data_IF_188979608612
#
_entry.id   IF_188979608612
#
_cell.length_a   1.000
_cell.length_b   1.000
_cell.length_c   1.000
_cell.angle_alpha   90.00
_cell.angle_beta   90.00
_cell.angle_gamma   90.00
#
_symmetry.space_group_name_H-M   'P 1'
#
loop_
_entity.id
_entity.type
_entity.pdbx_description
1 polymer ?
#
# COMPACT_ATOMS: atom_id res chain seq x y z
N UNK A 1 12.57 6.16 11.39
CA UNK A 1 13.66 6.11 11.78
C UNK A 1 14.68 7.09 10.17
N UNK A 2 14.59 6.48 8.92
CA UNK A 2 14.86 7.44 8.05
C UNK A 2 14.64 8.36 8.34
N UNK A 3 13.53 8.79 8.12
CA UNK A 3 13.12 10.33 7.92
C UNK A 3 13.89 10.98 9.41
N UNK A 4 13.42 10.85 10.19
CA UNK A 4 14.15 11.34 11.03
C UNK A 4 15.52 11.66 11.47
N UNK A 5 16.27 11.01 11.38
CA UNK A 5 18.07 10.55 11.00
C UNK A 5 18.37 11.43 9.98
N UNK A 6 17.94 11.73 8.87
CA UNK A 6 18.31 12.51 7.54
C UNK A 6 17.76 13.80 7.13
N UNK A 7 16.18 14.12 7.51
CA UNK A 7 15.94 15.40 7.44
C UNK A 7 15.46 16.29 9.45
N UNK A 8 15.41 17.54 8.86
CA UNK A 8 14.75 18.46 9.26
C UNK A 8 13.48 18.14 10.35
N UNK A 9 12.91 18.49 11.32
CA UNK A 9 11.63 17.76 11.98
C UNK A 9 10.14 18.45 10.60
N UNK A 10 10.46 19.53 10.84
CA UNK A 10 9.24 20.24 9.65
C UNK A 10 9.53 19.30 8.44
N UNK A 11 10.55 19.03 7.86
CA UNK A 11 10.30 17.97 6.54
C UNK A 11 9.61 16.66 7.08
N UNK A 12 10.06 16.06 8.46
CA UNK A 12 9.50 15.14 8.52
C UNK A 12 8.07 15.16 8.45
N UNK A 13 7.86 16.28 9.27
CA UNK A 13 6.10 16.61 9.46
C UNK A 13 5.22 16.14 8.38
N UNK A 14 5.57 17.03 6.99
CA UNK A 14 5.32 16.99 5.62
C UNK A 14 5.39 15.42 5.35
N UNK A 15 6.13 14.86 5.06
CA UNK A 15 6.62 13.23 4.80
C UNK A 15 5.36 12.39 5.68
N UNK A 16 5.02 12.53 7.25
CA UNK A 16 4.41 11.58 7.79
C UNK A 16 2.78 12.12 7.43
N UNK A 17 2.97 13.27 7.19
CA UNK A 17 1.62 14.02 6.33
C UNK A 17 0.53 12.71 5.36
N UNK A 18 1.94 13.33 4.17
CA UNK A 18 1.75 12.43 3.09
C UNK A 18 1.40 11.06 3.37
N UNK A 19 1.80 10.24 4.63
CA UNK A 19 1.41 8.87 4.29
C UNK A 19 0.43 8.76 4.66
N UNK A 20 -0.52 9.50 5.84
CA UNK A 20 -1.49 9.56 6.49
C UNK A 20 -2.68 10.31 5.34
N UNK A 21 -3.01 10.96 4.33
CA UNK A 21 -2.84 11.72 3.63
C UNK A 21 -3.21 10.66 2.42
N UNK A 22 -2.55 9.78 1.92
CA UNK A 22 -2.09 8.78 1.16
C UNK A 22 -3.51 7.31 1.50
N UNK A 23 -3.25 7.35 2.68
CA UNK A 23 -4.30 5.92 3.38
C UNK A 23 -5.74 7.19 3.12
N UNK A 24 -5.56 8.03 3.62
CA UNK A 24 -7.40 8.52 4.03
C UNK A 24 -7.35 8.46 2.47
N UNK A 25 -7.13 9.05 1.89
CA UNK A 25 -7.21 9.26 -0.39
C UNK A 25 -7.70 7.90 -0.45
N UNK A 26 -7.15 6.70 -0.44
CA UNK A 26 -7.18 5.27 -0.91
C UNK A 26 -8.26 4.79 0.13
N UNK A 27 -8.59 4.84 1.03
CA UNK A 27 -10.02 4.33 1.91
C UNK A 27 -10.68 5.56 1.38
N UNK A 28 -11.25 6.63 1.07
CA UNK A 28 -12.35 7.63 1.26
C UNK A 28 -12.60 7.31 -0.35
N UNK A 29 -11.81 7.83 -1.20
CA UNK A 29 -11.63 6.64 -2.29
C UNK A 29 -12.35 5.61 -3.08
N UNK A 30 -11.74 4.83 -2.01
CA UNK A 30 -12.22 2.78 -2.92
C UNK A 30 -14.16 2.47 -1.53
N UNK A 31 -13.92 2.86 -0.59
CA UNK A 31 -14.70 2.16 0.37
C UNK A 31 -16.18 3.77 0.33
N UNK A 32 -15.99 4.45 0.78
CA UNK A 32 -16.83 5.94 0.74
C UNK A 32 -17.63 6.33 -0.23
N UNK A 33 -16.70 6.68 -1.84
CA UNK A 33 -17.14 6.88 -2.66
C UNK A 33 -17.45 6.18 -4.15
N UNK A 34 -16.38 5.43 -4.43
CA UNK A 34 -16.86 4.23 -5.51
C UNK A 34 -17.24 3.01 -5.13
N UNK A 35 -17.23 2.45 -4.01
CA UNK A 35 -18.14 1.18 -3.69
C UNK A 35 -19.43 0.96 -3.55
N UNK A 36 -20.32 2.13 -2.83
CA UNK A 36 -21.72 2.18 -2.84
C UNK A 36 -21.99 2.80 -3.84
N UNK A 37 -21.84 3.16 -5.23
CA UNK A 37 -21.42 3.17 -6.37
C UNK A 37 -21.97 2.43 -7.24
N UNK A 38 -20.57 1.72 -6.99
CA UNK A 38 -20.50 0.34 -7.98
C UNK A 38 -21.63 -0.87 -7.14
N UNK A 39 -21.47 -1.02 -6.10
CA UNK A 39 -22.23 -2.04 -5.32
C UNK A 39 -21.44 -3.18 -6.27
N UNK A 40 -21.00 -3.28 -6.72
CA UNK A 40 -20.06 -5.12 -7.28
C UNK A 40 -19.92 -6.08 -5.81
N UNK A 41 -20.97 -7.33 -5.53
CA UNK A 41 -20.40 -7.94 -4.65
C UNK A 41 -18.92 -8.84 -5.04
N UNK A 42 -19.02 -9.21 -4.24
CA UNK A 42 -17.33 -9.94 -3.97
C UNK A 42 -17.46 -11.07 -4.39
N UNK A 43 -16.20 -12.11 -4.85
CA UNK A 43 -16.48 -13.51 -5.57
C UNK A 43 -17.14 -14.05 -4.10
N UNK A 44 -16.47 -14.16 -3.00
CA UNK A 44 -16.68 -15.02 -1.80
C UNK A 44 -18.25 -14.66 -1.45
N UNK A 45 -18.84 -13.65 -1.71
CA UNK A 45 -20.66 -13.25 -1.05
C UNK A 45 -21.55 -14.56 -1.38
N UNK A 46 -22.21 -14.88 -0.36
CA UNK A 46 -23.43 -15.90 -0.81
C UNK A 46 -23.86 -15.41 -2.09
N UNK A 47 -24.65 -14.43 -2.80
CA UNK A 47 -25.11 -13.88 -3.50
C UNK A 47 -24.45 -13.68 -4.85
N UNK A 48 -22.96 -14.11 -4.82
CA UNK A 48 -22.66 -13.96 -5.72
C UNK A 48 -22.78 -14.92 -6.60
N UNK A 49 -23.02 -15.30 -8.38
CA UNK A 49 -23.11 -15.90 -9.45
C UNK A 49 -22.21 -16.90 -9.69
N UNK A 50 -20.92 -16.35 -9.10
CA UNK A 50 -19.49 -17.22 -8.84
C UNK A 50 -19.43 -17.91 -7.73
N UNK A 51 -19.79 -17.68 -6.56
CA UNK A 51 -19.62 -18.41 -5.46
C UNK A 51 -18.57 -19.74 -5.39
N UNK A 52 -20.18 -20.52 -5.72
CA UNK A 52 -19.72 -22.06 -6.09
C UNK A 52 -18.43 -22.45 -6.79
N UNK A 53 -17.64 -21.56 -7.55
CA UNK A 53 -16.82 -21.53 -8.14
C UNK A 53 -15.59 -20.89 -7.52
N UNK A 54 -15.76 -20.82 -6.31
CA UNK A 54 -14.67 -19.81 -5.43
C UNK A 54 -14.18 -20.65 -4.48
N UNK A 55 -12.74 -21.04 -4.32
CA UNK A 55 -12.13 -21.36 -2.91
C UNK A 55 -12.49 -20.31 -1.84
N UNK A 56 -13.52 -20.69 -0.55
CA UNK A 56 -13.59 -19.95 0.45
C UNK A 56 -12.34 -20.42 1.75
N UNK A 57 -11.36 -19.72 1.67
CA UNK A 57 -10.48 -20.15 2.59
C UNK A 57 -10.84 -19.79 4.16
N UNK A 58 -11.01 -20.68 4.89
CA UNK A 58 -11.21 -20.97 6.62
C UNK A 58 -12.54 -20.03 6.98
N UNK A 59 -13.65 -19.93 6.03
CA UNK A 59 -14.66 -19.33 5.89
C UNK A 59 -14.85 -17.70 5.78
N UNK A 60 -13.79 -17.38 5.56
CA UNK A 60 -13.24 -16.07 5.19
C UNK A 60 -14.20 -15.56 3.86
N UNK A 61 -15.48 -14.35 4.18
CA UNK A 61 -15.82 -13.84 2.76
C UNK A 61 -15.75 -12.37 2.88
N UNK A 62 -15.04 -11.92 3.60
CA UNK A 62 -15.36 -10.19 3.83
C UNK A 62 -16.55 -9.68 3.96
N UNK A 63 -16.85 -8.11 3.49
CA UNK A 63 -17.78 -7.99 3.72
C UNK A 63 -18.47 -7.92 1.63
N UNK A 64 -19.81 -7.29 1.98
CA UNK A 64 -20.51 -7.18 0.74
C UNK A 64 -19.96 -6.86 -0.47
N UNK A 65 -19.51 -5.80 -0.81
CA UNK A 65 -18.89 -5.02 -1.69
C UNK A 65 -17.51 -4.96 -1.56
N UNK A 66 -16.91 -5.49 -3.12
CA UNK A 66 -15.43 -5.66 -3.16
C UNK A 66 -15.18 -4.27 -4.34
N UNK A 67 -15.87 -3.77 -5.20
CA UNK A 67 -14.91 -2.79 -5.72
C UNK A 67 -14.62 -1.13 -5.65
N UNK A 68 -13.75 -0.72 -5.75
CA UNK A 68 -12.55 -1.26 -5.61
C UNK A 68 -12.09 -1.62 -4.46
N UNK A 69 -10.32 -2.53 -5.05
CA UNK A 69 -9.83 -2.67 -3.07
C UNK A 69 -8.78 -1.71 -2.52
N UNK A 70 -9.55 -1.16 -1.43
CA UNK A 70 -8.92 -0.86 -0.43
C UNK A 70 -7.46 -1.33 -0.58
N UNK A 71 -7.32 -2.50 -0.08
CA UNK A 71 -5.82 -3.14 0.08
C UNK A 71 -4.99 -2.64 -0.96
N UNK A 72 -5.24 -2.98 -2.43
CA UNK A 72 -4.79 -2.79 -3.89
C UNK A 72 -4.09 -0.96 -3.34
N UNK A 73 -5.66 -0.24 -3.07
CA UNK A 73 -4.80 1.65 -2.68
C UNK A 73 -3.85 1.54 -2.40
N UNK A 74 -4.16 1.08 -0.78
CA UNK A 74 -2.81 1.39 -0.11
C UNK A 74 -1.65 0.46 0.32
N UNK A 75 -1.62 -0.37 -0.48
CA UNK A 75 -0.44 -0.80 -1.10
C UNK A 75 0.31 -0.45 -2.07
N UNK A 76 -0.34 -0.28 -2.71
CA UNK A 76 0.23 0.65 -4.13
C UNK A 76 0.48 2.39 -4.09
N UNK A 77 -0.41 2.78 -3.14
CA UNK A 77 -0.19 4.42 -2.32
C UNK A 77 0.97 4.46 -1.99
N UNK A 78 1.51 3.94 -1.04
CA UNK A 78 2.31 3.61 -0.10
C UNK A 78 3.84 3.09 -0.76
N UNK A 79 3.62 2.03 -1.57
CA UNK A 79 4.55 1.75 -2.73
C UNK A 79 4.84 2.56 -3.53
N UNK A 80 4.29 3.45 -3.78
CA UNK A 80 4.62 5.12 -4.99
C UNK A 80 5.39 6.05 -4.41
N UNK A 81 4.52 6.18 -3.13
CA UNK A 81 5.29 7.15 -1.99
C UNK A 81 6.50 6.44 -1.74
N UNK A 82 7.16 5.30 -1.33
CA UNK A 82 8.83 4.83 -1.37
C UNK A 82 9.68 5.35 -2.29
N UNK A 83 9.18 4.68 -3.74
CA UNK A 83 9.57 4.47 -5.10
C UNK A 83 10.04 6.06 -5.15
N UNK A 84 8.68 6.86 -4.82
CA UNK A 84 9.46 8.79 -5.34
C UNK A 84 10.28 9.16 -4.21
N UNK A 85 10.24 8.55 -2.76
CA UNK A 85 10.93 8.97 -1.73
C UNK A 85 12.59 8.59 -1.93
N UNK A 86 12.54 7.48 -2.76
CA UNK A 86 14.54 7.03 -1.86
C UNK A 86 15.00 6.79 -3.82
N UNK A 87 13.95 6.77 -4.71
CA UNK A 87 14.29 6.46 -5.99
C UNK A 87 15.67 5.57 -6.55
N UNK A 88 15.69 4.56 -5.60
CA UNK A 88 16.41 2.97 -5.67
C UNK A 88 15.33 2.22 -6.28
N UNK A 89 16.24 1.78 -7.47
CA UNK A 89 15.64 0.95 -8.36
C UNK A 89 15.50 -0.43 -7.61
N UNK A 90 16.52 -1.21 -7.01
CA UNK A 90 16.28 -2.73 -5.78
C UNK A 90 15.01 -2.11 -4.92
N UNK A 91 15.45 -1.11 -4.10
CA UNK A 91 14.00 -0.73 -2.84
C UNK A 91 12.92 -0.63 -3.99
N UNK A 92 12.76 -0.12 -5.21
CA UNK A 92 11.04 -0.35 -6.09
C UNK A 92 10.54 -0.89 -6.29
N UNK A 93 11.63 -2.33 -7.16
CA UNK A 93 11.73 -3.37 -7.07
C UNK A 93 10.80 -4.00 -5.81
N UNK A 94 11.86 -4.11 -4.44
CA UNK A 94 11.18 -4.70 -3.34
C UNK A 94 9.65 -4.24 -3.03
N UNK A 95 9.54 -3.38 -3.17
CA UNK A 95 8.26 -2.85 -2.53
C UNK A 95 7.01 -3.15 -3.49
N UNK A 96 7.43 -2.74 -4.94
CA UNK A 96 6.24 -2.92 -5.96
C UNK A 96 5.80 -4.26 -5.83
N UNK A 97 6.57 -4.94 -5.79
CA UNK A 97 6.41 -6.73 -5.73
C UNK A 97 6.25 -7.17 -4.31
N UNK A 98 5.94 -6.78 -3.30
CA UNK A 98 5.41 -6.87 -2.09
C UNK A 98 4.06 -6.25 -2.32
N UNK A 99 3.76 -5.31 -2.68
CA UNK A 99 2.75 -4.91 -3.18
C UNK A 99 1.63 -5.58 -3.92
N UNK A 100 2.40 -6.32 -4.65
CA UNK A 100 1.69 -6.98 -6.20
C UNK A 100 1.50 -8.60 -5.51
N UNK A 101 2.30 -8.94 -4.15
CA UNK A 101 2.11 -10.12 -3.53
C UNK A 101 1.21 -9.79 -2.56
N UNK A 102 0.64 -9.07 -1.98
CA UNK A 102 -0.49 -8.14 -1.00
C UNK A 102 -1.98 -8.51 -2.20
N UNK A 103 -1.71 -7.85 -3.09
CA UNK A 103 -2.82 -8.22 -4.04
C UNK A 103 -3.17 -9.55 -4.66
N UNK A 104 -2.09 -10.36 -4.69
CA UNK A 104 -2.21 -11.93 -5.25
C UNK A 104 -3.24 -12.62 -3.89
N UNK A 105 -2.52 -12.22 -2.54
CA UNK A 105 -3.26 -12.71 -1.40
C UNK A 105 -4.78 -12.44 -1.33
N UNK A 106 -5.14 -11.19 -2.04
CA UNK A 106 -6.74 -10.88 -1.64
C UNK A 106 -7.53 -11.56 -3.04
N UNK A 107 -6.55 -12.42 -3.82
CA UNK A 107 -7.30 -12.97 -4.90
C UNK A 107 -7.72 -14.37 -4.33
N UNK A 108 -6.57 -14.91 -3.93
CA UNK A 108 -6.29 -16.11 -3.30
C UNK A 108 -7.23 -16.71 -1.90
N UNK A 109 -7.58 -15.49 -1.26
CA UNK A 109 -8.73 -15.15 -0.25
C UNK A 109 -10.16 -15.51 -0.72
N UNK A 110 -10.25 -15.35 -2.27
CA UNK A 110 -11.20 -15.34 -3.22
C UNK A 110 -12.30 -14.03 -2.74
N UNK A 111 -11.59 -12.87 -1.86
CA UNK A 111 -12.45 -11.46 -1.50
C UNK A 111 -12.45 -10.65 -2.70
N UNK A 112 -11.50 -10.43 -3.38
CA UNK A 112 -11.18 -9.81 -4.76
C UNK A 112 -11.47 -10.16 -6.34
N UNK A 113 -11.86 -9.82 -7.35
CA UNK A 113 -11.85 -9.99 -8.80
C UNK A 113 -10.28 -9.16 -8.71
N UNK A 114 -9.46 -9.59 -10.16
CA UNK A 114 -8.74 -8.46 -10.80
C UNK A 114 -8.93 -7.31 -10.67
N UNK A 115 -9.74 -7.13 -11.64
CA UNK A 115 -10.31 -5.88 -12.21
C UNK A 115 -10.48 -4.83 -10.37
N UNK A 116 -10.68 -5.36 -9.42
CA UNK A 116 -10.88 -4.17 -8.27
C UNK A 116 -9.04 -4.13 -7.86
N UNK A 117 -8.36 -4.96 -8.04
CA UNK A 117 -6.89 -4.84 -7.50
C UNK A 117 -6.44 -3.89 -8.51
N UNK A 118 -6.50 -4.10 -9.99
CA UNK A 118 -6.37 -2.79 -10.60
C UNK A 118 -6.29 -1.45 -10.69
N UNK A 119 -8.27 -1.64 -10.66
CA UNK A 119 -8.18 0.03 -10.17
C UNK A 119 -8.16 0.46 -8.78
N UNK A 120 -8.14 0.04 -7.54
CA UNK A 120 -7.59 -0.13 -6.44
C UNK A 120 -6.11 0.25 -6.63
N UNK A 121 -4.92 -0.11 -7.39
CA UNK A 121 -4.33 0.28 -7.62
C UNK A 121 -3.32 1.26 -8.04
N UNK A 122 -4.43 1.70 -9.35
CA UNK A 122 -4.27 2.76 -9.67
C UNK A 122 -4.53 4.55 -8.94
N UNK A 123 -5.53 3.98 -8.49
CA UNK A 123 -6.29 4.98 -7.75
C UNK A 123 -5.02 5.51 -6.44
N UNK A 124 -4.42 4.36 -5.74
CA UNK A 124 -3.61 4.26 -4.70
C UNK A 124 -2.52 4.74 -5.01
N UNK A 125 -1.80 3.83 -6.28
CA UNK A 125 -0.49 4.80 -7.18
C UNK A 125 -0.50 6.06 -7.19
N UNK A 126 -1.87 6.76 -7.77
CA UNK A 126 -2.14 8.26 -8.38
C UNK A 126 -1.59 8.83 -7.30
N UNK A 127 -2.95 8.81 -5.82
CA UNK A 127 -2.53 9.32 -4.56
C UNK A 127 -1.47 9.49 -3.80
N UNK A 128 -0.35 8.33 -4.32
CA UNK A 128 0.74 8.28 -4.01
C UNK A 128 1.84 9.00 -4.69
N UNK A 129 1.69 9.26 -5.58
CA UNK A 129 2.81 10.18 -6.44
C UNK A 129 2.07 11.46 -6.53
N UNK A 130 0.96 12.14 -6.20
CA UNK A 130 0.15 13.59 -5.69
C UNK A 130 0.98 13.75 -4.23
N UNK A 131 0.42 12.87 -3.38
CA UNK A 131 0.65 13.46 -2.19
C UNK A 131 2.01 13.49 -1.77
N UNK A 132 3.29 12.41 -2.14
CA UNK A 132 4.90 12.37 -2.19
C UNK A 132 4.98 13.42 -2.47
N UNK A 133 4.32 13.76 -3.88
CA UNK A 133 4.64 15.39 -4.75
C UNK A 133 4.52 16.20 -3.92
N UNK A 134 3.65 16.96 -3.45
CA UNK A 134 3.29 17.94 -2.90
C UNK A 134 3.91 17.96 -1.48
N UNK A 135 4.25 16.99 -0.47
CA UNK A 135 4.89 16.95 1.04
C UNK A 135 6.34 17.05 0.22
N UNK A 136 6.89 16.43 -0.71
CA UNK A 136 8.16 16.83 -1.14
C UNK A 136 8.12 18.31 -1.24
N UNK A 137 7.71 19.34 -2.03
CA UNK A 137 7.49 20.45 -2.20
C UNK A 137 7.25 21.72 -1.01
N UNK A 138 6.19 21.10 -0.28
CA UNK A 138 6.08 21.54 1.17
C UNK A 138 7.07 21.46 1.88
N UNK A 139 8.43 20.42 2.35
CA UNK A 139 9.24 20.06 2.60
C UNK A 139 10.67 21.31 2.24
N UNK A 140 10.66 20.99 1.06
CA UNK A 140 11.71 22.15 0.39
C UNK A 140 11.28 23.44 1.03
N UNK A 141 10.15 24.09 0.48
CA UNK A 141 9.63 25.24 1.10
C UNK A 141 10.12 25.63 2.61
N UNK A 142 9.71 24.88 3.53
CA UNK A 142 9.64 25.05 4.99
C UNK A 142 11.37 24.63 5.47
N UNK A 143 12.31 23.65 4.43
CA UNK A 143 13.63 23.71 4.87
C UNK A 143 14.44 23.05 3.76
N UNK A 144 14.83 24.55 2.72
CA UNK A 144 15.50 24.06 1.58
C UNK A 144 16.66 23.20 1.31
N UNK A 145 17.52 22.34 2.19
CA UNK A 145 18.64 21.79 2.39
C UNK A 145 17.09 20.30 2.35
N UNK A 146 16.29 19.88 2.30
CA UNK A 146 15.75 18.65 2.11
C UNK A 146 16.23 17.86 0.81
N UNK A 147 16.24 19.17 -0.23
CA UNK A 147 16.32 18.53 -1.76
C UNK A 147 17.45 17.89 -2.03
N UNK A 148 19.07 18.63 -1.32
CA UNK A 148 20.25 18.04 -1.25
C UNK A 148 20.11 16.65 -0.15
N UNK A 149 19.47 16.68 0.60
CA UNK A 149 19.28 15.60 1.60
C UNK A 149 18.76 13.94 1.18
N UNK A 150 17.61 14.50 0.09
CA UNK A 150 16.73 13.45 -0.33
C UNK A 150 17.72 13.01 -1.71
N UNK A 151 18.72 13.31 -2.35
CA UNK A 151 19.80 12.85 -3.01
C UNK A 151 20.71 11.82 -2.55
N UNK A 152 20.92 12.17 -1.12
CA UNK A 152 22.30 11.26 -0.52
C UNK A 152 21.68 10.50 0.25
N UNK A 153 20.02 10.07 0.36
CA UNK A 153 19.84 9.01 1.42
C UNK A 153 20.40 7.54 1.04
N UNK A 154 21.28 7.22 1.88
CA UNK A 154 22.23 6.11 1.50
C UNK A 154 21.38 4.66 2.24
N UNK A 155 20.87 5.07 3.00
CA UNK A 155 20.21 4.52 4.22
C UNK A 155 18.96 3.12 3.49
N UNK A 156 18.61 3.10 2.60
CA UNK A 156 17.57 2.56 1.68
C UNK A 156 17.17 1.52 2.09
N UNK A 157 18.56 0.48 2.02
CA UNK A 157 18.43 -1.02 2.32
C UNK A 157 18.38 -1.45 3.60
N UNK A 158 18.60 -0.41 4.79
CA UNK A 158 17.55 -0.90 5.93
C UNK A 158 15.69 -1.07 5.52
N UNK A 159 15.44 -0.85 4.83
CA UNK A 159 14.00 -0.82 4.11
C UNK A 159 13.77 -2.13 4.22
N UNK A 160 14.44 -2.71 3.23
CA UNK A 160 14.74 -4.17 2.51
C UNK A 160 14.85 -5.06 3.44
N UNK A 161 15.99 -4.81 4.46
CA UNK A 161 15.85 -5.72 5.38
C UNK A 161 14.81 -6.32 6.82
N UNK A 162 14.69 -4.79 7.04
CA UNK A 162 13.09 -4.71 8.12
C UNK A 162 12.22 -5.36 7.53
N UNK A 163 11.77 -5.45 5.96
CA UNK A 163 10.80 -6.08 5.12
C UNK A 163 11.08 -7.20 5.85
N UNK A 164 12.37 -7.89 4.90
CA UNK A 164 12.72 -9.49 4.77
C UNK A 164 12.12 -10.35 6.45
N UNK A 165 13.21 -9.50 7.46
CA UNK A 165 12.52 -9.77 8.59
C UNK A 165 11.35 -10.08 9.37
N UNK A 166 10.75 -9.04 9.06
CA UNK A 166 9.24 -9.33 9.30
C UNK A 166 8.64 -10.17 8.65
N UNK A 167 8.39 -10.79 7.13
CA UNK A 167 8.42 -11.77 6.20
C UNK A 167 9.00 -12.98 6.91
N UNK A 168 9.95 -12.83 7.15
CA UNK A 168 10.72 -14.48 7.70
C UNK A 168 9.91 -14.43 9.40
N UNK A 169 9.83 -13.61 10.00
CA UNK A 169 9.04 -13.51 11.35
C UNK A 169 7.76 -14.20 11.20
N UNK A 170 6.86 -12.96 10.36
CA UNK A 170 5.69 -14.35 9.79
C UNK A 170 5.42 -15.84 9.66
N UNK A 171 6.47 -15.90 8.90
CA UNK A 171 6.64 -17.23 8.28
C UNK A 171 7.10 -18.28 9.63
N UNK A 172 7.94 -17.97 10.49
CA UNK A 172 8.31 -18.61 11.66
C UNK A 172 6.77 -19.00 12.42
N UNK A 173 6.40 -17.91 12.96
CA UNK A 173 5.27 -17.70 13.40
C UNK A 173 3.85 -18.96 13.38
N UNK A 174 4.03 -18.61 12.03
CA UNK A 174 3.16 -19.30 11.28
C UNK A 174 3.24 -20.91 11.45
N UNK A 175 4.44 -21.44 11.00
CA UNK A 175 5.10 -22.81 11.21
C UNK A 175 4.86 -23.03 12.61
N UNK A 176 5.26 -22.39 13.64
CA UNK A 176 5.02 -22.60 15.23
C UNK A 176 3.15 -22.52 15.27
N UNK A 177 2.57 -22.20 15.17
CA UNK A 177 1.68 -22.19 15.50
C UNK A 177 0.53 -23.29 14.81
N UNK A 178 1.03 -23.88 13.51
CA UNK A 178 0.60 -24.89 12.88
C UNK A 178 0.79 -26.55 13.69
N UNK A 179 1.79 -26.48 14.70
CA UNK A 179 2.27 -27.17 14.87
C UNK A 179 1.54 -27.33 16.65
#
# INVERSE_FOLDING_TARGET
YILLRNFHWKAVLCYVAAIALIITFADQMCSSIIRPVVARLRPSNPESPIVDMVYIVNNYRGGSYGFPSCHAANSFGLAMYVVFMFRKRWLSIFIITWALFNCYTRVYLGVHYPGDLLVGGIIGGFGGWLFATIAHKAAIYLEPSTCMKRKELKQWSVTIYVGLLTVLGIIIYSTIKSW
#
